data_IF_812569533067
#
_entry.id   IF_812569533067
#
_cell.length_a   1.000
_cell.length_b   1.000
_cell.length_c   1.000
_cell.angle_alpha   90.00
_cell.angle_beta   90.00
_cell.angle_gamma   90.00
#
_symmetry.space_group_name_H-M   'P 1'
#
loop_
_entity.id
_entity.type
_entity.pdbx_description
1 polymer ?
#
# COMPACT_ATOMS: atom_id res chain seq x y z
N UNK A 1 -6.28 2.57 -6.74
CA UNK A 1 -7.32 2.04 -6.53
C UNK A 1 -7.76 0.32 -6.01
N UNK A 2 -8.70 0.19 -4.63
CA UNK A 2 -8.63 -0.84 -4.15
C UNK A 2 -9.50 -1.49 -5.74
N UNK A 3 -9.75 -2.76 -5.86
CA UNK A 3 -10.34 -3.39 -6.62
C UNK A 3 -11.86 -3.49 -6.79
N UNK A 4 -12.31 -3.30 -5.73
CA UNK A 4 -13.91 -3.23 -4.77
C UNK A 4 -14.08 -1.23 -4.26
N UNK A 5 -14.55 -0.96 -4.49
CA UNK A 5 -15.44 -0.31 -3.88
C UNK A 5 -16.58 -0.48 -2.89
N UNK A 6 -16.60 0.87 -2.17
CA UNK A 6 -17.78 0.69 -1.10
C UNK A 6 -19.14 0.50 -1.88
N UNK A 7 -19.47 1.16 -2.52
CA UNK A 7 -20.51 0.45 -3.71
C UNK A 7 -20.75 -0.73 -3.53
N UNK A 8 -19.71 -1.44 -4.39
CA UNK A 8 -19.84 -2.89 -4.58
C UNK A 8 -19.80 -3.72 -3.52
N UNK A 9 -19.03 -2.77 -2.37
CA UNK A 9 -19.29 -3.73 -1.15
C UNK A 9 -20.62 -3.75 -0.30
N UNK A 10 -21.25 -2.70 -0.45
CA UNK A 10 -22.69 -2.63 -0.15
C UNK A 10 -23.68 -3.49 -1.21
N UNK A 11 -23.54 -3.22 -2.26
CA UNK A 11 -24.15 -4.55 -2.95
C UNK A 11 -23.58 -5.95 -2.67
N UNK A 12 -22.56 -6.19 -2.36
CA UNK A 12 -22.61 -7.26 -2.10
C UNK A 12 -23.23 -7.44 -0.66
N UNK A 13 -23.26 -6.91 0.17
CA UNK A 13 -23.61 -7.45 1.42
C UNK A 13 -25.40 -7.39 1.61
N UNK A 14 -26.03 -6.71 0.22
CA UNK A 14 -27.15 -6.49 -0.22
C UNK A 14 -27.13 -8.43 -0.56
N UNK A 15 -27.02 -8.72 -1.84
CA UNK A 15 -26.45 -9.83 -2.27
C UNK A 15 -26.49 -11.14 -1.03
N UNK A 16 -25.84 -10.67 -0.47
CA UNK A 16 -25.58 -12.06 1.09
C UNK A 16 -26.64 -12.18 1.71
N UNK A 17 -27.42 -11.06 2.15
CA UNK A 17 -28.57 -10.54 2.90
C UNK A 17 -29.95 -11.64 2.13
N UNK A 18 -30.04 -11.08 0.87
CA UNK A 18 -30.66 -11.82 0.03
C UNK A 18 -31.19 -13.02 -0.31
N UNK A 19 -29.50 -13.70 -0.42
CA UNK A 19 -29.30 -15.23 -0.75
C UNK A 19 -30.11 -15.41 0.58
N UNK A 20 -29.62 -15.28 2.15
CA UNK A 20 -29.87 -15.84 2.82
C UNK A 20 -30.76 -15.87 3.67
N UNK A 21 -31.93 -14.91 3.20
CA UNK A 21 -33.09 -14.09 3.61
C UNK A 21 -34.83 -14.78 2.66
N UNK A 22 -34.32 -14.16 1.47
CA UNK A 22 -35.05 -14.69 0.30
C UNK A 22 -34.80 -15.81 -0.86
N UNK A 23 -35.15 -16.42 -1.06
CA UNK A 23 -34.91 -18.10 -1.69
C UNK A 23 -35.61 -17.84 -3.06
N UNK A 24 -36.02 -16.36 -3.47
CA UNK A 24 -36.55 -16.64 -4.76
C UNK A 24 -36.07 -16.22 -5.96
N UNK A 25 -34.91 -15.73 -5.78
CA UNK A 25 -33.94 -14.77 -7.08
C UNK A 25 -32.65 -14.59 -6.93
N UNK A 26 -31.78 -15.91 -6.48
CA UNK A 26 -30.62 -15.83 -5.96
C UNK A 26 -29.85 -16.15 -7.15
N UNK A 27 -30.49 -16.75 -8.04
CA UNK A 27 -29.88 -16.87 -9.62
C UNK A 27 -29.81 -15.61 -10.51
N UNK A 28 -30.19 -14.51 -10.41
CA UNK A 28 -30.04 -13.42 -11.35
C UNK A 28 -28.74 -12.45 -10.52
N UNK A 29 -28.47 -12.51 -9.14
CA UNK A 29 -27.38 -12.01 -8.23
C UNK A 29 -26.15 -12.79 -8.37
N UNK A 30 -26.08 -14.08 -9.00
CA UNK A 30 -25.23 -14.90 -8.78
C UNK A 30 -23.23 -14.60 -9.48
N UNK A 31 -23.79 -13.77 -10.55
CA UNK A 31 -22.65 -12.98 -11.45
C UNK A 31 -22.09 -12.00 -11.16
N UNK A 32 -22.83 -11.08 -10.07
CA UNK A 32 -21.87 -9.99 -9.61
C UNK A 32 -21.92 -10.51 -8.17
N UNK A 33 -22.10 -11.64 -7.28
CA UNK A 33 -21.54 -11.80 -6.42
C UNK A 33 -20.65 -12.46 -6.64
N UNK A 34 -20.21 -13.83 -7.60
CA UNK A 34 -18.76 -14.15 -8.35
C UNK A 34 -17.83 -13.07 -8.85
N UNK A 35 -18.39 -11.98 -9.43
CA UNK A 35 -17.75 -10.53 -9.95
C UNK A 35 -16.61 -10.10 -8.69
N UNK A 36 -18.08 -9.78 -7.35
CA UNK A 36 -17.06 -8.96 -6.72
C UNK A 36 -16.29 -9.79 -5.53
N UNK A 37 -17.05 -10.97 -5.37
CA UNK A 37 -16.11 -11.71 -4.69
C UNK A 37 -14.26 -12.22 -5.17
N UNK A 38 -14.41 -12.37 -6.41
CA UNK A 38 -13.38 -12.16 -7.25
C UNK A 38 -12.18 -11.22 -7.16
N UNK A 39 -12.84 -10.33 -7.00
CA UNK A 39 -12.18 -8.79 -6.87
C UNK A 39 -11.72 -8.79 -5.46
N UNK A 40 -12.57 -8.69 -4.60
CA UNK A 40 -11.91 -9.10 -3.29
C UNK A 40 -10.84 -9.96 -3.37
N UNK A 41 -11.01 -10.96 -3.81
CA UNK A 41 -9.85 -12.37 -3.59
C UNK A 41 -8.74 -12.20 -4.14
N UNK A 42 -8.68 -11.23 -4.83
CA UNK A 42 -7.16 -10.39 -5.90
C UNK A 42 -6.84 -9.65 -5.28
N UNK A 43 -7.33 -8.91 -4.36
CA UNK A 43 -7.15 -7.39 -3.27
C UNK A 43 -5.99 -8.03 -2.17
N UNK A 44 -4.56 -7.56 -2.36
CA UNK A 44 -3.81 -8.56 -1.35
C UNK A 44 -4.17 -8.03 -0.18
N UNK A 45 -4.81 -7.11 0.40
CA UNK A 45 -5.36 -6.27 1.78
C UNK A 45 -6.54 -6.56 2.40
N UNK A 46 -7.52 -6.57 0.77
CA UNK A 46 -9.11 -7.06 1.20
C UNK A 46 -9.07 -8.57 1.58
N UNK A 47 -8.10 -9.42 0.71
CA UNK A 47 -8.26 -10.71 1.44
C UNK A 47 -8.57 -11.08 2.49
N UNK A 48 -7.53 -11.08 3.19
CA UNK A 48 -7.26 -11.15 4.70
C UNK A 48 -8.55 -10.78 5.42
N UNK A 49 -9.77 -9.98 4.86
CA UNK A 49 -10.28 -9.60 6.23
C UNK A 49 -11.80 -9.99 5.28
N UNK A 50 -11.62 -10.97 4.46
CA UNK A 50 -12.69 -11.18 4.12
C UNK A 50 -13.18 -13.08 4.52
N UNK A 51 -14.63 -12.67 5.48
CA UNK A 51 -15.44 -13.44 6.16
C UNK A 51 -15.12 -14.98 5.39
N UNK A 52 -15.17 -15.86 6.20
CA UNK A 52 -14.81 -17.31 5.83
C UNK A 52 -15.77 -18.16 4.85
N UNK A 53 -16.99 -17.50 5.47
CA UNK A 53 -18.91 -17.96 5.03
C UNK A 53 -18.23 -17.51 3.19
N UNK A 54 -17.75 -16.36 3.30
CA UNK A 54 -17.49 -15.88 1.29
C UNK A 54 -16.69 -16.59 1.02
N UNK A 55 -15.14 -16.51 1.49
CA UNK A 55 -14.26 -17.30 1.44
C UNK A 55 -14.31 -18.94 0.81
N UNK A 56 -15.19 -19.45 1.76
CA UNK A 56 -15.65 -21.03 1.53
C UNK A 56 -16.58 -21.08 0.68
N UNK A 57 -17.79 -20.13 -0.08
CA UNK A 57 -19.05 -20.39 -0.56
C UNK A 57 -18.68 -19.56 -2.17
N UNK A 58 -18.24 -20.14 -3.00
CA UNK A 58 -17.89 -20.03 -4.62
C UNK A 58 -19.78 -19.55 -5.11
N UNK A 59 -20.20 -19.77 -4.97
CA UNK A 59 -21.29 -19.45 -5.40
C UNK A 59 -22.61 -18.98 -4.25
N UNK A 60 -23.94 -18.61 -4.11
CA UNK A 60 -24.81 -17.99 -3.86
C UNK A 60 -25.70 -19.61 -3.10
N UNK A 61 -25.40 -20.62 -3.68
CA UNK A 61 -26.38 -21.81 -3.36
C UNK A 61 -24.92 -22.90 -2.04
N UNK A 62 -24.14 -22.46 -1.88
CA UNK A 62 -23.32 -22.79 -0.61
C UNK A 62 -23.35 -22.01 0.24
N UNK A 63 -23.14 -20.47 -0.18
CA UNK A 63 -23.06 -19.32 0.84
C UNK A 63 -24.60 -19.55 1.85
N UNK A 64 -25.76 -19.74 1.20
CA UNK A 64 -27.20 -19.80 2.14
C UNK A 64 -26.93 -21.23 2.56
N UNK A 65 -26.26 -22.40 2.00
CA UNK A 65 -26.37 -23.47 3.03
C UNK A 65 -25.66 -23.08 3.98
N UNK A 66 -24.89 -22.40 4.39
CA UNK A 66 -23.91 -22.01 5.24
C UNK A 66 -24.71 -21.26 6.38
N UNK A 67 -25.42 -20.57 6.02
CA UNK A 67 -26.10 -19.63 6.71
C UNK A 67 -27.77 -19.91 7.37
N UNK A 68 -28.07 -21.53 6.70
CA UNK A 68 -29.38 -22.14 7.29
C UNK A 68 -29.13 -22.65 8.71
N UNK A 69 -27.57 -22.96 9.20
CA UNK A 69 -26.74 -23.41 10.28
C UNK A 69 -26.77 -21.88 11.29
N UNK A 70 -27.55 -20.95 10.95
CA UNK A 70 -27.23 -19.79 11.84
C UNK A 70 -28.52 -19.36 12.48
N UNK A 71 -29.81 -19.84 12.19
CA UNK A 71 -30.93 -19.74 12.90
C UNK A 71 -31.55 -18.81 11.73
N UNK A 72 -32.45 -18.14 12.23
CA UNK A 72 -34.09 -17.16 11.61
C UNK A 72 -33.13 -16.43 10.58
N UNK A 73 -34.01 -15.81 9.97
CA UNK A 73 -33.87 -14.53 9.43
C UNK A 73 -32.97 -13.29 9.79
N UNK A 74 -33.09 -13.02 11.20
CA UNK A 74 -32.96 -11.63 11.64
C UNK A 74 -31.01 -12.24 12.00
N UNK A 75 -31.50 -13.85 13.20
CA UNK A 75 -29.50 -13.92 13.04
C UNK A 75 -28.81 -14.04 11.72
N UNK A 76 -28.98 -14.53 10.70
CA UNK A 76 -28.58 -14.28 9.20
C UNK A 76 -28.11 -13.01 8.84
N UNK A 77 -28.95 -12.35 9.10
CA UNK A 77 -28.67 -10.56 8.95
C UNK A 77 -27.79 -9.91 9.59
N UNK A 78 -27.51 -10.16 10.93
CA UNK A 78 -26.74 -10.16 11.66
C UNK A 78 -25.12 -10.34 12.13
N UNK A 79 -25.50 -11.72 11.16
CA UNK A 79 -23.70 -12.86 11.33
C UNK A 79 -23.68 -12.01 9.96
N UNK A 80 -24.21 -11.87 8.56
CA UNK A 80 -23.99 -10.80 7.75
C UNK A 80 -23.22 -9.72 7.78
N UNK A 81 -23.85 -8.84 8.50
CA UNK A 81 -23.40 -7.10 8.79
C UNK A 81 -22.46 -7.36 9.97
N UNK A 82 -21.83 -8.13 11.03
CA UNK A 82 -20.94 -8.36 12.05
C UNK A 82 -19.82 -9.23 11.25
N UNK A 83 -19.82 -9.97 9.95
CA UNK A 83 -18.95 -10.36 9.73
C UNK A 83 -18.15 -9.22 8.53
N UNK A 84 -19.25 -8.42 7.69
CA UNK A 84 -18.63 -7.39 6.84
C UNK A 84 -17.88 -6.56 7.58
N UNK A 85 -18.03 -6.17 9.02
CA UNK A 85 -17.49 -4.46 9.52
C UNK A 85 -16.02 -4.51 9.25
N UNK A 86 -15.82 -5.35 9.43
CA UNK A 86 -13.99 -4.93 9.21
C UNK A 86 -13.58 -4.79 7.31
N UNK A 87 -14.09 -5.27 6.56
CA UNK A 87 -14.26 -5.02 5.17
C UNK A 87 -14.53 -3.50 5.10
N UNK A 88 -15.72 -3.15 5.71
CA UNK A 88 -16.67 -1.72 5.39
C UNK A 88 -15.05 -0.40 6.19
N UNK A 89 -15.53 -1.05 7.37
CA UNK A 89 -13.79 -0.35 8.35
C UNK A 89 -13.05 0.15 7.47
N UNK A 90 -12.27 -1.02 6.98
CA UNK A 90 -10.97 -1.01 5.69
C UNK A 90 -11.57 0.34 4.69
N UNK A 91 -12.65 -0.16 4.36
CA UNK A 91 -12.98 1.33 3.19
C UNK A 91 -13.23 2.18 3.83
N UNK A 92 -13.76 2.46 4.87
CA UNK A 92 -13.98 3.65 5.06
C UNK A 92 -13.20 4.89 5.70
N UNK A 93 -12.23 4.40 6.63
CA UNK A 93 -10.46 4.27 6.96
C UNK A 93 -10.57 5.52 6.48
N UNK A 94 -10.73 5.73 4.75
CA UNK A 94 -10.26 6.83 3.99
C UNK A 94 -8.38 7.47 3.59
N UNK A 95 -7.74 6.27 4.12
CA UNK A 95 -6.10 6.56 4.13
C UNK A 95 -5.28 6.14 4.05
N UNK A 96 -5.27 5.40 2.69
CA UNK A 96 -4.21 5.26 2.15
C UNK A 96 -4.34 4.86 0.65
N UNK A 97 -4.21 5.46 -0.23
CA UNK A 97 -3.61 5.41 -1.89
C UNK A 97 -3.74 3.89 -1.86
N UNK A 98 -4.42 3.45 -2.91
CA UNK A 98 -4.32 1.48 -2.59
C UNK A 98 -2.50 1.05 -3.36
N UNK A 99 -2.23 2.33 -3.55
CA UNK A 99 -0.72 2.18 -3.71
C UNK A 99 -0.10 2.68 -2.26
N UNK A 100 -0.09 3.03 -1.37
CA UNK A 100 -0.02 3.17 -0.13
C UNK A 100 -0.22 2.39 0.65
N UNK A 101 -1.74 1.23 0.84
CA UNK A 101 -1.72 0.11 1.13
C UNK A 101 -1.17 -1.61 1.09
N UNK A 102 -0.74 -1.07 -0.54
CA UNK A 102 0.29 -2.51 -1.25
C UNK A 102 1.38 -2.31 -0.40
N UNK A 103 2.30 -1.25 -0.63
CA UNK A 103 4.02 -0.88 -0.22
C UNK A 103 3.30 -1.29 1.01
N UNK A 104 2.65 -0.78 2.27
CA UNK A 104 3.25 -1.21 3.57
C UNK A 104 2.72 -2.73 4.02
N UNK A 105 2.10 -3.50 3.28
CA UNK A 105 2.15 -4.96 3.99
C UNK A 105 3.24 -5.77 2.88
N UNK A 106 4.14 -4.83 1.58
CA UNK A 106 5.03 -5.42 0.69
C UNK A 106 6.54 -5.13 2.04
N UNK A 107 6.36 -4.07 2.62
CA UNK A 107 7.54 -3.37 3.34
C UNK A 107 7.85 -4.08 4.68
N UNK A 108 6.14 -4.41 5.37
CA UNK A 108 6.11 -5.67 6.53
C UNK A 108 6.33 -6.53 6.03
N UNK A 109 6.48 -7.51 4.96
CA UNK A 109 6.71 -8.50 5.00
C UNK A 109 7.86 -8.94 4.57
N UNK A 110 8.81 -8.06 3.62
CA UNK A 110 10.11 -8.05 3.45
C UNK A 110 11.23 -7.13 4.07
N UNK A 111 10.90 -6.30 4.61
CA UNK A 111 11.94 -5.41 5.45
C UNK A 111 11.51 -5.34 7.25
N UNK A 112 10.18 -5.37 7.43
CA UNK A 112 10.00 -5.82 8.52
C UNK A 112 9.33 -4.54 9.51
N UNK A 113 8.58 -4.78 10.46
CA UNK A 113 7.72 -3.87 11.04
C UNK A 113 7.75 -2.56 11.37
N UNK A 114 9.02 -2.30 11.61
CA UNK A 114 9.80 -1.13 11.99
C UNK A 114 9.73 0.31 10.40
N UNK A 115 10.05 -0.53 9.51
CA UNK A 115 10.23 0.31 8.07
C UNK A 115 8.59 0.58 7.56
N UNK A 116 7.30 -0.70 8.29
CA UNK A 116 6.02 -0.13 7.57
C UNK A 116 5.39 1.12 8.68
N UNK A 117 5.83 0.70 10.04
CA UNK A 117 5.49 1.63 10.95
C UNK A 117 5.92 2.93 10.53
N UNK A 118 7.05 2.87 9.91
CA UNK A 118 7.68 4.49 10.12
C UNK A 118 6.98 5.05 8.86
N UNK A 119 6.07 4.42 7.85
CA UNK A 119 5.88 4.66 6.65
C UNK A 119 4.45 5.23 6.87
N UNK A 120 3.89 4.14 7.79
CA UNK A 120 2.30 4.68 8.04
C UNK A 120 2.07 6.10 8.86
N UNK A 121 3.01 6.62 9.63
CA UNK A 121 2.90 7.86 10.12
C UNK A 121 3.58 8.53 9.36
N UNK A 122 4.52 8.57 8.69
CA UNK A 122 4.88 9.64 7.76
C UNK A 122 3.52 9.90 6.72
N UNK A 123 2.77 8.89 6.50
CA UNK A 123 1.28 9.46 5.67
C UNK A 123 0.33 10.34 6.63
N UNK A 124 0.04 9.79 7.67
CA UNK A 124 -0.37 10.38 9.11
C UNK A 124 -0.20 11.52 9.20
N UNK A 125 0.99 12.05 8.75
CA UNK A 125 1.59 13.17 9.27
C UNK A 125 1.06 14.55 8.25
N UNK A 126 1.13 13.59 7.41
CA UNK A 126 1.49 14.05 5.57
C UNK A 126 0.61 15.51 5.14
N UNK A 127 -0.42 16.01 6.36
CA UNK A 127 -1.69 17.05 6.45
C UNK A 127 -0.90 17.51 7.18
N UNK A 128 -0.31 17.23 9.00
CA UNK A 128 -0.74 18.22 9.91
C UNK A 128 1.32 18.50 10.21
N UNK A 129 2.07 17.75 10.21
CA UNK A 129 3.11 18.00 9.70
C UNK A 129 4.17 17.80 8.33
N UNK A 130 4.06 18.48 7.44
CA UNK A 130 4.56 17.98 6.33
C UNK A 130 5.91 18.01 6.38
N UNK A 131 6.45 18.38 7.29
CA UNK A 131 8.28 18.71 7.56
C UNK A 131 8.74 17.43 7.95
N UNK A 132 7.92 17.02 9.00
CA UNK A 132 7.79 15.40 9.70
C UNK A 132 7.81 14.18 9.10
N UNK A 133 6.92 14.77 7.73
CA UNK A 133 6.82 13.52 7.18
C UNK A 133 7.33 13.37 5.99
N UNK A 134 7.99 14.78 5.01
CA UNK A 134 9.32 14.53 4.19
C UNK A 134 10.41 13.76 4.74
N UNK A 135 10.78 14.24 6.20
CA UNK A 135 12.10 13.46 6.83
C UNK A 135 11.58 12.06 6.96
N UNK A 136 10.85 11.58 7.22
CA UNK A 136 10.65 10.52 7.57
C UNK A 136 10.22 9.37 6.09
N UNK A 137 9.84 10.21 4.70
CA UNK A 137 9.89 9.70 3.66
C UNK A 137 11.08 9.38 3.33
N UNK A 138 12.53 10.39 3.32
CA UNK A 138 14.08 10.16 3.43
C UNK A 138 14.65 8.85 4.15
N UNK A 139 14.36 9.21 5.34
CA UNK A 139 14.35 7.57 6.33
C UNK A 139 13.66 6.22 5.83
N UNK A 140 13.06 6.04 5.07
CA UNK A 140 12.27 4.96 4.81
C UNK A 140 13.15 4.53 3.52
N UNK A 141 13.42 5.54 2.60
CA UNK A 141 14.83 5.01 1.56
C UNK A 141 15.95 4.67 1.82
N UNK A 142 16.46 5.55 3.34
CA UNK A 142 17.48 5.24 3.70
C UNK A 142 17.58 4.06 4.12
N UNK A 143 16.81 2.97 5.02
CA UNK A 143 16.59 2.41 6.07
C UNK A 143 16.31 0.98 4.38
N UNK A 144 15.54 1.10 3.91
CA UNK A 144 15.60 0.15 2.23
C UNK A 144 16.61 -0.24 1.46
N UNK A 145 17.42 1.06 1.12
CA UNK A 145 18.79 1.56 0.92
C UNK A 145 20.03 0.53 1.54
N UNK A 146 19.88 0.51 2.83
CA UNK A 146 20.72 -0.06 3.86
C UNK A 146 20.33 -1.61 3.96
N UNK A 147 19.25 -1.62 3.89
CA UNK A 147 19.07 -3.41 3.91
C UNK A 147 19.34 -4.15 3.16
N UNK A 148 19.00 -3.47 1.53
CA UNK A 148 19.84 -3.92 0.56
C UNK A 148 21.15 -4.06 0.09
N UNK A 149 21.51 -3.01 1.02
CA UNK A 149 23.23 -2.99 0.77
C UNK A 149 23.75 -4.48 1.89
N UNK A 150 23.31 -4.23 3.13
CA UNK A 150 23.59 -5.71 4.11
C UNK A 150 23.11 -6.91 3.46
N UNK A 151 22.14 -6.93 2.27
CA UNK A 151 21.80 -8.02 1.91
C UNK A 151 22.65 -8.48 1.38
N UNK A 152 23.29 -7.63 0.31
CA UNK A 152 24.14 -7.97 -0.58
C UNK A 152 25.73 -8.23 -0.42
N UNK A 153 25.80 -7.86 0.94
CA UNK A 153 26.97 -7.88 1.73
C UNK A 153 28.13 -6.44 1.20
N UNK A 154 27.61 -5.60 1.39
CA UNK A 154 28.18 -4.45 1.20
C UNK A 154 28.99 -3.61 2.56
N UNK A 155 28.03 -4.42 3.28
CA UNK A 155 28.13 -3.73 4.96
C UNK A 155 27.65 -2.23 5.28
N UNK A 156 27.64 -2.08 6.27
CA UNK A 156 26.76 -0.95 6.80
C UNK A 156 27.38 0.38 5.84
N UNK A 157 26.95 0.89 4.95
CA UNK A 157 27.28 2.28 4.55
C UNK A 157 26.47 3.66 5.31
N UNK A 158 27.63 3.93 5.81
CA UNK A 158 27.19 4.94 6.41
C UNK A 158 27.70 6.65 5.87
N UNK A 159 26.46 6.83 4.83
CA UNK A 159 26.58 7.72 3.68
C UNK A 159 25.01 8.59 3.68
N UNK A 160 24.96 9.56 2.71
CA UNK A 160 23.81 9.94 2.42
C UNK A 160 22.64 9.47 1.71
N UNK A 161 21.24 9.43 1.80
CA UNK A 161 20.66 8.92 0.49
C UNK A 161 21.10 8.73 -0.50
N UNK A 162 21.40 9.98 -1.42
CA UNK A 162 21.81 9.77 -2.85
C UNK A 162 23.27 8.81 -2.89
N UNK A 163 23.79 8.45 -2.12
CA UNK A 163 25.20 7.83 -2.28
C UNK A 163 24.30 6.27 -1.78
N UNK A 164 23.51 5.90 -0.71
CA UNK A 164 23.39 5.06 -0.38
C UNK A 164 21.94 4.41 -1.40
N UNK A 165 21.58 4.81 -2.32
CA UNK A 165 20.70 5.06 -3.81
C UNK A 165 21.52 4.67 -4.88
N UNK A 166 22.46 4.78 -4.81
CA UNK A 166 23.79 4.88 -6.14
C UNK A 166 24.24 3.45 -6.07
N UNK A 167 24.45 3.62 -4.85
CA UNK A 167 25.25 1.70 -4.72
C UNK A 167 24.30 1.10 -4.26
N UNK A 168 23.01 1.16 -4.24
CA UNK A 168 22.20 -0.10 -4.12
C UNK A 168 21.60 -0.15 -5.17
N UNK A 169 20.94 0.53 -5.93
CA UNK A 169 20.44 0.26 -7.78
C UNK A 169 21.81 -0.09 -8.36
N UNK A 170 23.12 0.02 -8.00
CA UNK A 170 24.06 -0.79 -9.07
C UNK A 170 24.02 -2.19 -8.66
N UNK A 171 24.14 -2.63 -7.77
CA UNK A 171 23.84 -3.59 -7.07
C UNK A 171 22.53 -4.48 -7.36
N UNK A 172 21.28 -3.39 -7.36
CA UNK A 172 20.44 -4.38 -8.16
C UNK A 172 19.97 -4.34 -9.67
N UNK A 173 21.19 -3.96 -10.61
CA UNK A 173 21.47 -3.72 -11.85
C UNK A 173 19.99 -2.38 -12.40
N UNK A 174 20.04 -1.57 -11.80
CA UNK A 174 19.15 -0.18 -11.90
C UNK A 174 20.05 1.04 -12.48
N UNK A 175 21.32 0.62 -12.44
CA UNK A 175 21.99 1.90 -12.66
C UNK A 175 21.64 2.12 -14.29
N UNK A 176 21.55 3.55 -14.47
CA UNK A 176 21.02 3.61 -16.48
C UNK A 176 22.18 3.60 -16.97
N UNK A 177 23.77 3.59 -16.47
CA UNK A 177 24.73 3.05 -17.63
C UNK A 177 24.67 1.43 -17.17
N UNK A 178 23.87 0.81 -16.78
CA UNK A 178 23.55 -0.78 -16.83
C UNK A 178 23.19 -1.07 -18.18
N UNK A 179 21.91 -0.53 -18.71
CA UNK A 179 20.70 -0.95 -19.58
C UNK A 179 21.11 -0.02 -20.79
N UNK A 180 20.80 -0.47 -21.86
CA UNK A 180 20.79 -0.05 -23.20
C UNK A 180 19.58 0.41 -23.91
N UNK A 181 18.50 0.26 -23.05
CA UNK A 181 17.10 1.22 -23.80
C UNK A 181 16.66 1.82 -23.10
N UNK A 182 16.47 3.51 -24.12
CA UNK A 182 16.88 4.57 -23.53
C UNK A 182 15.55 4.97 -23.12
N UNK A 183 14.18 4.83 -22.78
CA UNK A 183 13.18 4.64 -22.22
C UNK A 183 13.36 4.28 -20.84
N UNK A 184 13.93 3.13 -20.46
CA UNK A 184 14.33 2.79 -19.10
C UNK A 184 15.35 3.74 -18.60
N UNK A 185 16.51 3.90 -18.86
CA UNK A 185 17.43 4.97 -18.91
C UNK A 185 17.00 6.40 -17.97
N UNK A 186 15.57 6.44 -18.66
CA UNK A 186 15.56 7.91 -18.89
C UNK A 186 14.52 8.22 -17.72
N UNK A 187 13.64 6.54 -17.08
CA UNK A 187 12.72 6.54 -15.86
C UNK A 187 13.61 6.37 -14.55
N UNK A 188 14.85 5.38 -14.93
CA UNK A 188 16.11 5.22 -13.53
C UNK A 188 16.54 6.68 -13.64
N UNK A 189 16.73 7.91 -14.49
CA UNK A 189 17.42 8.39 -13.58
C UNK A 189 16.65 9.79 -13.40
N UNK A 190 15.38 9.34 -13.79
CA UNK A 190 14.33 10.35 -13.15
C UNK A 190 14.12 9.67 -11.34
N UNK A 191 14.39 8.39 -11.44
CA UNK A 191 14.69 8.12 -9.66
C UNK A 191 15.83 8.36 -9.41
N UNK A 192 16.87 8.61 -9.70
CA UNK A 192 18.16 9.40 -9.40
C UNK A 192 18.04 11.03 -8.98
N UNK A 193 17.16 11.48 -9.69
CA UNK A 193 17.02 12.70 -8.92
C UNK A 193 15.39 13.25 -8.18
N UNK A 194 14.70 12.31 -8.08
CA UNK A 194 13.32 11.81 -7.01
C UNK A 194 14.50 12.47 -5.84
N UNK A 195 15.26 11.20 -5.85
CA UNK A 195 15.84 10.62 -4.57
C UNK A 195 17.63 12.35 -3.87
N UNK A 196 17.89 12.50 -5.05
CA UNK A 196 18.22 13.76 -4.53
C UNK A 196 17.41 15.17 -4.46
N UNK A 197 16.61 15.30 -5.12
CA UNK A 197 15.46 16.00 -4.34
C UNK A 197 15.02 16.04 -2.59
N UNK A 198 14.66 14.70 -2.46
CA UNK A 198 14.60 14.02 -1.18
C UNK A 198 15.69 14.71 -0.21
N UNK A 199 17.02 14.12 -0.86
CA UNK A 199 17.91 14.27 0.25
C UNK A 199 18.32 15.90 0.48
N UNK A 200 18.14 16.50 -0.63
CA UNK A 200 18.47 18.00 -0.35
C UNK A 200 17.22 18.86 0.12
N UNK A 201 15.85 18.30 0.72
CA UNK A 201 14.87 19.01 1.16
C UNK A 201 14.94 19.54 2.44
N UNK A 202 16.30 19.30 3.45
CA UNK A 202 16.41 19.29 4.52
C UNK A 202 17.77 20.31 4.87
N UNK A 203 18.20 20.26 3.52
CA UNK A 203 19.65 20.57 3.94
C UNK A 203 20.04 22.29 3.95
N UNK A 204 18.40 23.32 4.29
CA UNK A 204 18.87 24.53 4.34
C UNK A 204 17.95 25.04 5.84
N UNK A 205 18.16 24.45 6.69
CA UNK A 205 18.10 24.32 7.94
C UNK A 205 19.07 24.29 8.93
N UNK A 206 20.16 24.65 8.31
CA UNK A 206 21.70 25.07 9.12
C UNK A 206 22.23 25.36 8.74
N UNK A 207 22.44 26.86 9.33
CA UNK A 207 23.41 27.55 9.59
C UNK A 207 24.50 28.07 8.71
N UNK A 208 24.41 29.02 7.80
CA UNK A 208 25.19 30.10 7.68
C UNK A 208 24.71 30.63 6.66
N UNK A 209 25.05 32.17 7.57
CA UNK A 209 24.62 33.81 6.71
C UNK A 209 23.57 34.07 5.92
N UNK A 210 22.40 34.75 6.23
CA UNK A 210 21.81 35.83 5.06
C UNK A 210 20.75 34.84 4.78
N UNK A 211 19.67 35.42 4.93
CA UNK A 211 18.52 35.53 4.09
C UNK A 211 17.70 34.89 3.02
N UNK A 212 17.76 33.23 3.04
CA UNK A 212 17.38 32.88 2.28
C UNK A 212 16.00 32.25 2.36
N UNK A 213 15.22 32.44 1.84
CA UNK A 213 13.38 32.17 1.86
C UNK A 213 13.95 30.63 2.21
N UNK A 214 13.11 30.21 3.62
CA UNK A 214 13.13 28.96 4.14
C UNK A 214 11.52 28.38 3.40
N UNK A 215 11.46 27.68 2.64
CA UNK A 215 11.08 27.18 2.18
C UNK A 215 9.98 25.82 2.73
N UNK A 216 8.92 26.35 3.20
CA UNK A 216 8.15 25.24 3.88
C UNK A 216 7.08 24.66 3.18
N UNK A 217 7.30 23.21 3.04
CA UNK A 217 6.69 22.29 2.45
C UNK A 217 5.19 22.56 2.92
N UNK A 218 4.10 22.72 2.00
CA UNK A 218 2.67 22.66 1.89
C UNK A 218 2.37 20.98 2.01
N UNK A 219 1.28 20.43 2.51
CA UNK A 219 0.56 18.99 2.52
C UNK A 219 0.63 18.62 1.32
N UNK A 220 0.46 19.15 0.15
CA UNK A 220 0.67 18.45 -0.93
C UNK A 220 1.84 18.17 -1.39
N UNK A 221 2.88 18.80 -0.94
CA UNK A 221 4.51 18.35 -1.25
C UNK A 221 4.89 17.42 -0.32
N UNK A 222 4.71 17.20 0.78
CA UNK A 222 4.92 16.27 1.83
C UNK A 222 3.81 14.52 1.33
N UNK A 223 2.82 14.58 0.69
CA UNK A 223 2.41 13.67 -0.25
C UNK A 223 2.87 13.47 -1.11
N UNK A 224 3.00 14.01 -1.84
CA UNK A 224 4.28 13.79 -3.26
C UNK A 224 5.77 12.83 -2.98
N UNK A 225 5.84 13.59 -2.18
CA UNK A 225 7.54 12.80 -1.07
C UNK A 225 7.39 11.50 -1.13
N UNK A 226 6.41 11.34 -0.01
CA UNK A 226 6.10 10.21 1.02
C UNK A 226 5.73 9.15 -0.66
N UNK A 227 4.44 9.21 -0.91
CA UNK A 227 4.19 8.67 -1.98
C UNK A 227 5.27 7.96 -3.01
N UNK A 228 6.31 8.88 -3.44
CA UNK A 228 7.59 8.92 -3.97
C UNK A 228 8.35 7.87 -3.45
N UNK A 229 8.95 8.62 -2.33
CA UNK A 229 9.20 7.09 -1.79
C UNK A 229 9.05 6.25 -1.35
N UNK A 230 7.62 6.03 -0.66
CA UNK A 230 7.06 4.32 -1.09
C UNK A 230 6.95 3.49 -1.82
N UNK A 231 7.13 4.32 -3.38
CA UNK A 231 7.01 3.84 -4.89
C UNK A 231 8.03 3.18 -4.64
N UNK A 232 8.95 4.41 -4.43
CA UNK A 232 10.57 4.26 -5.03
C UNK A 232 10.84 2.68 -4.41
N UNK A 233 10.60 2.79 -2.36
CA UNK A 233 11.24 1.73 -1.68
C UNK A 233 10.25 0.00 -2.18
N UNK A 234 8.80 0.35 -2.24
CA UNK A 234 8.27 -1.01 -2.72
C UNK A 234 9.02 -1.39 -4.33
N UNK A 235 9.43 -0.83 -5.12
CA UNK A 235 10.08 -1.12 -6.08
C UNK A 235 11.54 -2.00 -5.87
N UNK A 236 12.57 -1.06 -5.17
CA UNK A 236 13.64 -1.89 -5.02
C UNK A 236 13.31 -3.15 -4.41
N UNK A 237 12.35 -2.96 -3.29
CA UNK A 237 11.95 -4.66 -2.38
C UNK A 237 11.92 -5.55 -3.16
N UNK A 238 11.09 -5.34 -4.20
CA UNK A 238 10.40 -6.29 -5.24
C UNK A 238 11.62 -6.67 -5.88
N UNK A 239 12.75 -5.84 -7.10
CA UNK A 239 13.68 -6.29 -7.33
C UNK A 239 15.00 -6.75 -6.67
N UNK A 240 15.24 -6.70 -5.17
CA UNK A 240 15.65 -7.40 -4.53
C UNK A 240 15.28 -9.11 -4.24
N UNK A 241 13.96 -8.70 -3.87
CA UNK A 241 13.58 -10.75 -3.76
C UNK A 241 13.35 -11.24 -5.28
N UNK A 242 12.96 -10.52 -6.43
CA UNK A 242 12.94 -10.82 -7.46
C UNK A 242 14.22 -11.72 -8.54
N UNK A 243 15.17 -11.39 -7.74
CA UNK A 243 16.83 -11.89 -8.11
C UNK A 243 17.43 -13.02 -7.57
#
# INVERSE_FOLDING_TARGET
MYSVSIDQLESLQRILIDAATYAKDIGEQEDSYQFIRSELMRDVVLKELIPDSIRASRDLGQFRALMQNEGGYKDRRDVIWKSMQALFEKLESGSTAPHAARTSVVLEKFIGEEVQRNWDKALGRAHDDPEGAITMARTLLELVCKHILDEKSEGPIDDELPKLYASAARLLNLAPNQHSEQSLKQILQGCTSVVQGLGTLRNKEGDAHGHVKIYRPKARHAELAVNLAGGMALFLVRTLNDD
#
